data_IF_074589939854
#
_entry.id   IF_074589939854
#
_cell.length_a   1.000
_cell.length_b   1.000
_cell.length_c   1.000
_cell.angle_alpha   90.00
_cell.angle_beta   90.00
_cell.angle_gamma   90.00
#
_symmetry.space_group_name_H-M   'P 1'
#
loop_
_entity.id
_entity.type
_entity.pdbx_description
1 polymer ?
#
# COMPACT_ATOMS: atom_id res chain seq x y z
N UNK A 1 -38.76 3.40 -20.21
CA UNK A 1 -37.50 4.06 -20.18
C UNK A 1 -37.11 3.66 -19.25
N UNK A 2 -36.05 2.04 -19.09
CA UNK A 2 -35.88 1.29 -18.17
C UNK A 2 -34.18 1.76 -18.14
N UNK A 3 -33.67 2.57 -17.54
CA UNK A 3 -32.36 3.11 -17.43
C UNK A 3 -31.70 2.13 -16.00
N UNK A 4 -30.88 0.66 -16.69
CA UNK A 4 -29.55 -0.02 -16.22
C UNK A 4 -29.84 0.33 -14.79
N UNK A 5 -29.79 -0.95 -14.12
CA UNK A 5 -28.99 -1.46 -13.12
C UNK A 5 -27.89 -2.06 -13.25
N UNK A 6 -26.84 -1.06 -13.80
CA UNK A 6 -25.64 -1.16 -13.81
C UNK A 6 -24.97 -0.82 -12.02
N UNK A 7 -24.37 -2.07 -11.73
CA UNK A 7 -23.73 -1.99 -10.32
C UNK A 7 -22.79 -0.98 -10.69
N UNK A 8 -22.99 0.41 -10.50
CA UNK A 8 -21.90 1.36 -9.62
C UNK A 8 -21.42 0.88 -8.91
N UNK A 9 -20.10 0.67 -9.36
CA UNK A 9 -18.69 0.42 -8.40
C UNK A 9 -18.72 1.61 -7.65
N UNK A 10 -19.30 1.83 -6.82
CA UNK A 10 -19.06 2.95 -5.90
C UNK A 10 -17.62 2.66 -4.56
N UNK A 11 -16.43 3.19 -5.41
CA UNK A 11 -15.63 2.92 -5.15
C UNK A 11 -15.20 3.66 -3.55
N UNK A 12 -15.35 2.91 -2.49
CA UNK A 12 -15.33 3.38 -1.05
C UNK A 12 -14.03 3.50 -0.73
N UNK A 13 -13.35 4.83 -0.17
CA UNK A 13 -12.28 5.28 0.20
C UNK A 13 -12.01 4.01 1.79
N UNK A 14 -11.94 4.26 2.35
CA UNK A 14 -11.83 3.51 3.63
C UNK A 14 -12.19 1.91 3.35
N UNK A 15 -12.49 0.95 3.21
CA UNK A 15 -12.34 -0.25 2.44
C UNK A 15 -10.94 -0.68 1.52
N UNK A 16 -11.07 0.43 0.50
CA UNK A 16 -9.99 0.47 -0.18
C UNK A 16 -8.66 0.76 0.34
N UNK A 17 -8.72 1.73 1.33
CA UNK A 17 -7.60 2.25 1.81
C UNK A 17 -6.95 1.14 2.95
N UNK A 18 -7.62 0.79 3.82
CA UNK A 18 -7.25 -0.47 4.78
C UNK A 18 -6.66 -2.22 4.18
N UNK A 19 -7.61 -2.24 2.70
CA UNK A 19 -6.80 -3.32 1.73
C UNK A 19 -5.89 -3.20 1.43
N UNK A 20 -5.20 -1.97 0.45
CA UNK A 20 -4.18 -1.91 0.31
C UNK A 20 -3.18 -1.53 1.08
N UNK A 21 -3.51 -1.18 2.59
CA UNK A 21 -2.53 -0.68 3.79
C UNK A 21 -2.23 -2.17 4.66
N UNK A 22 -3.06 -3.03 4.49
CA UNK A 22 -3.00 -4.55 5.00
C UNK A 22 -2.14 -5.41 3.91
N UNK A 23 -2.14 -4.94 2.46
CA UNK A 23 -1.53 -5.71 1.28
C UNK A 23 -0.03 -5.39 1.51
N UNK A 24 0.37 -4.08 1.34
CA UNK A 24 1.75 -3.50 2.28
C UNK A 24 2.30 -3.95 3.15
N UNK A 25 1.58 -4.01 4.02
CA UNK A 25 1.86 -4.60 5.80
C UNK A 25 2.54 -6.16 5.31
N UNK A 26 1.41 -6.73 4.99
CA UNK A 26 1.85 -8.34 4.79
C UNK A 26 3.01 -8.69 4.49
N UNK A 27 3.00 -7.88 2.95
CA UNK A 27 4.47 -7.85 1.94
C UNK A 27 5.58 -7.63 2.30
N UNK A 28 5.75 -6.43 3.30
CA UNK A 28 6.65 -5.67 4.11
C UNK A 28 7.00 -7.12 5.15
N UNK A 29 6.21 -7.52 5.77
CA UNK A 29 6.73 -8.63 6.68
C UNK A 29 7.43 -10.12 6.00
N UNK A 30 6.98 -10.24 4.90
CA UNK A 30 7.60 -11.40 4.11
C UNK A 30 8.64 -10.85 3.29
N UNK A 31 8.76 -9.73 3.41
CA UNK A 31 10.09 -9.26 2.91
C UNK A 31 11.35 -9.42 3.79
N UNK A 32 10.79 -8.75 5.14
CA UNK A 32 11.48 -8.92 6.45
C UNK A 32 11.99 -10.24 6.69
N UNK A 33 10.83 -11.01 7.01
CA UNK A 33 11.39 -12.63 7.01
C UNK A 33 11.94 -12.88 6.15
N UNK A 34 11.83 -12.78 4.74
CA UNK A 34 12.62 -13.58 3.42
C UNK A 34 13.84 -13.04 4.13
N UNK A 35 14.35 -11.90 4.29
CA UNK A 35 15.91 -11.45 4.59
C UNK A 35 16.76 -12.06 5.46
N UNK A 36 15.66 -12.27 6.35
CA UNK A 36 16.18 -13.41 7.67
C UNK A 36 16.97 -14.46 7.71
N UNK A 37 15.71 -15.17 6.65
CA UNK A 37 16.38 -16.66 6.17
C UNK A 37 17.39 -16.73 4.96
N UNK A 38 17.41 -15.50 3.83
CA UNK A 38 17.95 -15.58 2.52
C UNK A 38 19.15 -14.45 2.95
N UNK A 39 20.47 -15.55 1.87
CA UNK A 39 21.42 -14.86 1.96
C UNK A 39 21.36 -13.50 1.32
N UNK A 40 22.79 -12.69 1.75
CA UNK A 40 22.94 -11.05 2.01
C UNK A 40 22.76 -10.87 0.40
N UNK A 41 22.77 -11.22 -0.40
CA UNK A 41 23.01 -11.23 -2.07
C UNK A 41 21.07 -10.42 -2.39
N UNK A 42 20.00 -11.04 -1.47
CA UNK A 42 19.06 -11.34 -2.24
C UNK A 42 18.13 -10.27 -1.31
N UNK A 43 18.63 -9.25 -0.59
CA UNK A 43 18.13 -8.51 0.33
C UNK A 43 17.15 -7.74 -0.03
N UNK A 44 15.83 -8.02 -0.11
CA UNK A 44 14.64 -7.16 -1.09
C UNK A 44 14.31 -5.57 -0.15
N UNK A 45 14.87 -5.76 1.01
CA UNK A 45 14.78 -4.73 1.73
C UNK A 45 15.47 -3.35 1.38
N UNK A 46 16.53 -3.46 0.45
CA UNK A 46 16.66 -2.50 -0.52
C UNK A 46 15.81 -1.12 -1.18
N UNK A 47 14.74 -2.18 -1.61
CA UNK A 47 13.49 -1.34 -1.88
C UNK A 47 12.84 -0.68 -0.98
N UNK A 48 12.68 -1.05 0.15
CA UNK A 48 12.21 -0.15 0.78
C UNK A 48 12.99 0.71 1.76
N UNK A 49 14.94 0.59 1.93
CA UNK A 49 15.55 1.67 2.52
C UNK A 49 15.28 3.18 1.39
N UNK A 50 14.81 3.60 0.64
CA UNK A 50 14.72 4.66 0.06
C UNK A 50 13.18 5.57 0.35
N UNK A 51 12.19 4.38 0.11
CA UNK A 51 10.82 4.98 0.56
C UNK A 51 10.52 5.17 2.09
N UNK A 52 11.64 4.50 3.16
CA UNK A 52 11.09 4.91 4.16
C UNK A 52 12.06 5.65 5.42
N UNK A 53 11.91 6.81 5.42
CA UNK A 53 12.88 7.26 6.23
C UNK A 53 12.90 7.18 7.36
N UNK A 54 14.13 6.56 7.99
CA UNK A 54 14.36 6.53 9.59
C UNK A 54 14.45 4.82 9.48
N UNK A 55 13.96 4.05 8.18
CA UNK A 55 13.65 2.56 8.55
C UNK A 55 15.40 2.03 8.68
N UNK A 56 15.86 1.42 10.03
CA UNK A 56 17.16 1.27 9.69
C UNK A 56 16.95 -0.38 10.04
N UNK A 57 17.43 -1.20 9.21
CA UNK A 57 17.81 -2.80 8.34
C UNK A 57 17.83 -3.30 9.86
N UNK A 58 17.27 -3.98 10.46
CA UNK A 58 17.68 -5.38 11.61
C UNK A 58 17.56 -4.87 13.17
N UNK A 59 17.23 -3.39 13.24
CA UNK A 59 16.51 -2.60 14.37
C UNK A 59 14.84 -2.84 14.67
N UNK A 60 15.01 -2.90 16.10
CA UNK A 60 13.40 -2.97 16.50
C UNK A 60 12.44 -1.71 15.84
N UNK A 61 13.21 -0.28 16.22
CA UNK A 61 12.85 0.95 15.91
C UNK A 61 12.56 0.77 14.33
N UNK A 62 13.52 0.32 13.15
CA UNK A 62 13.40 0.79 12.36
C UNK A 62 12.36 0.02 11.67
N UNK A 63 11.99 -1.54 12.27
CA UNK A 63 11.00 -2.27 11.91
C UNK A 63 9.85 -1.78 12.29
N UNK A 64 9.22 -1.16 13.29
CA UNK A 64 7.98 -0.09 13.84
C UNK A 64 8.11 0.67 12.66
N UNK A 65 8.49 1.54 13.01
CA UNK A 65 8.24 2.95 11.97
C UNK A 65 8.19 2.07 10.38
N UNK A 66 8.88 1.37 9.71
CA UNK A 66 8.81 0.14 8.60
C UNK A 66 6.95 -0.06 8.95
N UNK A 67 6.50 -0.90 9.87
CA UNK A 67 5.00 -1.13 9.54
C UNK A 67 4.19 -0.09 9.51
N UNK A 68 4.39 0.94 10.35
CA UNK A 68 3.51 2.35 10.65
C UNK A 68 3.54 2.79 8.93
N UNK A 69 4.88 3.40 8.54
CA UNK A 69 5.04 3.99 7.01
C UNK A 69 4.55 3.11 6.20
N UNK A 70 5.07 1.55 5.90
CA UNK A 70 3.99 1.41 4.62
C UNK A 70 2.12 1.14 5.18
N UNK A 71 1.72 1.31 6.08
CA UNK A 71 0.50 1.16 6.47
C UNK A 71 0.05 2.43 5.87
N UNK A 72 0.75 3.65 6.26
CA UNK A 72 0.38 5.27 5.55
C UNK A 72 0.26 5.05 4.53
N UNK A 73 1.28 4.71 3.98
CA UNK A 73 1.71 4.39 2.17
C UNK A 73 0.59 4.04 1.63
N UNK A 74 -0.18 2.64 1.87
CA UNK A 74 -1.58 2.11 1.44
C UNK A 74 -3.06 3.21 1.62
N UNK A 75 -2.78 3.98 2.75
CA UNK A 75 -3.71 5.22 2.61
C UNK A 75 -3.26 5.84 1.93
N UNK A 76 -2.33 6.41 1.79
CA UNK A 76 -1.72 7.57 0.75
C UNK A 76 -2.13 7.06 -0.66
N UNK A 77 -2.14 6.14 -1.32
CA UNK A 77 -2.77 5.28 -2.30
C UNK A 77 -3.79 5.38 -2.84
N UNK A 78 -4.66 4.88 -1.41
CA UNK A 78 -6.10 5.30 -1.43
C UNK A 78 -7.25 6.32 -1.71
N UNK A 79 -6.46 7.33 -0.92
CA UNK A 79 -6.42 9.31 -0.74
C UNK A 79 -5.98 9.81 -1.99
N UNK A 80 -5.22 9.36 -3.11
CA UNK A 80 -4.88 10.29 -4.29
C UNK A 80 -5.71 9.07 -5.45
N UNK A 81 -5.57 7.77 -5.28
CA UNK A 81 -6.70 7.28 -6.36
C UNK A 81 -8.10 7.26 -6.40
N UNK A 82 -8.72 6.87 -5.37
CA UNK A 82 -10.27 6.91 -5.39
C UNK A 82 -10.50 8.96 -6.13
N UNK A 83 -10.00 9.73 -5.94
CA UNK A 83 -10.84 11.16 -6.38
C UNK A 83 -9.89 10.94 -8.05
N UNK A 84 -8.61 10.55 -8.15
CA UNK A 84 -8.05 10.45 -9.81
C UNK A 84 -9.18 9.62 -10.65
N UNK A 85 -9.59 8.23 -9.77
CA UNK A 85 -10.50 7.44 -10.65
C UNK A 85 -12.02 8.02 -11.29
N UNK A 86 -12.10 8.77 -10.01
CA UNK A 86 -13.33 9.31 -10.24
C UNK A 86 -13.39 10.86 -11.20
N UNK A 87 -12.51 11.31 -10.83
CA UNK A 87 -12.31 12.33 -12.09
C UNK A 87 -11.92 11.79 -13.27
N UNK A 88 -11.19 11.18 -13.83
CA UNK A 88 -11.45 10.47 -15.29
C UNK A 88 -12.32 9.79 -15.43
N UNK A 89 -13.27 8.90 -14.64
CA UNK A 89 -13.95 8.36 -15.15
C UNK A 89 -15.51 9.35 -15.36
N UNK A 90 -15.00 10.34 -15.23
CA UNK A 90 -16.20 11.82 -15.52
C UNK A 90 -16.41 12.30 -16.81
N UNK A 91 -14.90 12.38 -16.83
CA UNK A 91 -14.54 13.08 -18.38
C UNK A 91 -15.28 11.95 -19.64
N UNK A 92 -15.54 11.04 -19.17
CA UNK A 92 -16.34 9.84 -20.11
C UNK A 92 -17.84 9.85 -20.55
N UNK A 93 -18.12 10.66 -19.80
CA UNK A 93 -20.06 11.50 -20.04
C UNK A 93 -20.36 12.64 -20.41
#
# INVERSE_FOLDING_TARGET
MNSSNAPGIHLRIIPLGNTLSLLLVISYLLCVGFGLVAPGQMRMYEAWAPLLPGFEWLTWTGFLIGLIEVYLYGWYIAVLFVPLYLWSSKDRH
#
